data_IF_935243634340
#
_entry.id   IF_935243634340
#
_cell.length_a   1.000
_cell.length_b   1.000
_cell.length_c   1.000
_cell.angle_alpha   90.00
_cell.angle_beta   90.00
_cell.angle_gamma   90.00
#
_symmetry.space_group_name_H-M   'P 1'
#
loop_
_entity.id
_entity.type
_entity.pdbx_description
1 polymer ?
#
# COMPACT_ATOMS: atom_id res chain seq x y z
N UNK A 1 -61.64 -12.63 -7.59
CA UNK A 1 -60.50 -12.99 -8.60
C UNK A 1 -59.18 -13.14 -7.81
N UNK A 2 -59.29 -14.52 -7.25
CA UNK A 2 -58.82 -14.52 -6.16
C UNK A 2 -56.96 -14.60 -6.54
N UNK A 3 -55.48 -13.72 -6.22
CA UNK A 3 -54.58 -14.52 -6.23
C UNK A 3 -53.81 -14.89 -5.51
N UNK A 4 -53.74 -16.32 -5.37
CA UNK A 4 -53.03 -17.33 -4.48
C UNK A 4 -51.15 -16.57 -4.76
N UNK A 5 -50.52 -16.18 -4.23
CA UNK A 5 -49.01 -16.17 -4.14
C UNK A 5 -48.34 -17.01 -3.63
N UNK A 6 -47.50 -17.81 -4.49
CA UNK A 6 -46.57 -19.03 -4.16
C UNK A 6 -45.52 -18.18 -3.50
N UNK A 7 -45.27 -19.17 -2.44
CA UNK A 7 -43.42 -18.52 -2.21
C UNK A 7 -42.77 -19.37 -2.78
N UNK A 8 -41.85 -17.95 -3.30
CA UNK A 8 -40.45 -18.47 -3.34
C UNK A 8 -39.50 -19.04 -2.39
N UNK A 9 -38.85 -20.22 -2.74
CA UNK A 9 -37.97 -20.64 -1.69
C UNK A 9 -36.89 -20.12 -2.12
N UNK A 10 -36.11 -18.60 -1.50
CA UNK A 10 -34.41 -18.66 -1.62
C UNK A 10 -33.46 -19.37 -1.11
N UNK A 11 -32.61 -19.84 -1.68
CA UNK A 11 -31.96 -20.89 -1.05
C UNK A 11 -30.61 -19.72 -1.17
N UNK A 12 -29.90 -19.18 -0.54
CA UNK A 12 -28.66 -18.57 -0.08
C UNK A 12 -27.51 -19.35 -0.13
N UNK A 13 -27.22 -19.17 -1.72
CA UNK A 13 -26.07 -19.91 -1.58
C UNK A 13 -24.42 -18.88 -0.91
N UNK A 14 -24.45 -19.41 0.23
CA UNK A 14 -22.96 -18.89 1.36
C UNK A 14 -21.80 -19.17 0.19
N UNK A 15 -20.93 -18.92 -0.04
CA UNK A 15 -20.05 -18.52 -0.90
C UNK A 15 -18.61 -18.23 -0.46
N UNK A 16 -18.57 -19.42 0.56
CA UNK A 16 -16.83 -19.05 1.41
C UNK A 16 -15.90 -18.48 0.38
N UNK A 17 -15.75 -17.07 0.94
CA UNK A 17 -14.93 -16.53 0.95
C UNK A 17 -13.71 -17.18 1.36
N UNK A 18 -12.74 -17.95 1.14
CA UNK A 18 -11.19 -18.57 1.10
C UNK A 18 -9.84 -16.90 1.01
N UNK A 19 -9.71 -16.18 2.59
CA UNK A 19 -8.98 -15.29 2.61
C UNK A 19 -8.09 -16.59 1.99
N UNK A 20 -7.51 -16.47 0.59
CA UNK A 20 -6.01 -17.17 0.51
C UNK A 20 -5.15 -16.19 0.79
N UNK A 21 -4.10 -16.72 1.95
CA UNK A 21 -2.92 -16.57 2.43
C UNK A 21 -2.04 -16.02 1.54
N UNK A 22 -1.13 -14.89 1.13
CA UNK A 22 -0.02 -14.71 0.64
C UNK A 22 1.16 -15.89 0.62
N UNK A 23 1.72 -16.26 -0.10
CA UNK A 23 2.50 -16.92 0.04
C UNK A 23 3.78 -16.88 0.94
N UNK A 24 4.32 -17.53 1.69
CA UNK A 24 4.92 -17.45 2.95
C UNK A 24 6.51 -17.04 2.22
N UNK A 25 7.12 -17.16 1.54
CA UNK A 25 8.68 -16.84 1.03
C UNK A 25 8.13 -16.05 -0.88
N UNK A 26 7.36 -14.68 -0.72
CA UNK A 26 7.49 -14.53 -1.64
C UNK A 26 9.10 -13.79 -2.14
N UNK A 27 9.79 -13.73 -3.05
CA UNK A 27 11.11 -13.83 -3.46
C UNK A 27 11.06 -11.84 -3.76
N UNK A 28 11.70 -11.34 -3.25
CA UNK A 28 11.94 -9.96 -3.03
C UNK A 28 10.80 -9.57 -2.01
N UNK A 29 11.00 -9.89 -1.05
CA UNK A 29 10.52 -9.16 0.19
C UNK A 29 11.19 -8.64 1.03
N UNK A 30 11.12 -7.05 1.63
CA UNK A 30 12.52 -6.74 2.22
C UNK A 30 11.61 -5.92 3.24
N UNK A 31 12.04 -6.66 4.65
CA UNK A 31 11.26 -6.11 5.91
C UNK A 31 12.21 -5.12 6.40
N UNK A 32 12.94 -4.44 6.01
CA UNK A 32 14.17 -3.40 6.67
C UNK A 32 14.23 -3.03 5.93
N UNK A 33 14.39 -1.67 5.95
CA UNK A 33 14.51 -0.57 4.83
C UNK A 33 15.76 0.09 4.71
N UNK A 34 16.79 -0.75 5.68
CA UNK A 34 18.53 -0.47 5.80
C UNK A 34 19.14 -2.45 4.74
N UNK A 35 18.25 -2.90 4.46
CA UNK A 35 18.60 -3.97 3.44
C UNK A 35 19.46 -3.50 2.54
N UNK A 36 20.91 -4.15 2.56
CA UNK A 36 21.43 -3.65 1.44
C UNK A 36 20.83 -4.26 -0.17
N UNK A 37 20.44 -5.14 0.29
CA UNK A 37 19.78 -6.31 -1.38
C UNK A 37 18.63 -5.38 -1.88
N UNK A 38 18.11 -4.45 -0.95
CA UNK A 38 16.77 -3.89 -1.38
C UNK A 38 17.21 -2.83 -2.56
N UNK A 39 16.62 -3.34 -3.65
CA UNK A 39 16.38 -2.59 -5.39
C UNK A 39 16.11 -1.17 -5.42
N UNK A 40 17.12 -0.60 -5.85
CA UNK A 40 17.27 0.76 -6.18
C UNK A 40 15.54 1.98 -6.70
N UNK A 41 14.70 0.69 -6.83
CA UNK A 41 13.02 1.13 -7.05
C UNK A 41 12.40 1.57 -5.69
N UNK A 42 12.97 1.46 -4.57
CA UNK A 42 12.56 1.22 -3.13
C UNK A 42 12.90 2.82 -2.79
N UNK A 43 13.87 3.37 -3.33
CA UNK A 43 14.44 4.46 -2.97
C UNK A 43 13.05 6.09 -3.65
N UNK A 44 12.81 5.59 -4.61
CA UNK A 44 11.78 6.22 -5.92
C UNK A 44 10.32 6.17 -5.39
N UNK A 45 9.54 5.10 -4.96
CA UNK A 45 8.57 5.13 -5.02
C UNK A 45 7.98 5.69 -3.18
N UNK A 46 6.83 6.36 -3.50
CA UNK A 46 6.32 7.37 -2.24
C UNK A 46 5.51 8.28 -2.94
N UNK A 47 5.62 9.06 -1.73
CA UNK A 47 4.41 10.20 -2.42
C UNK A 47 5.26 11.41 -2.83
N UNK A 48 4.74 12.49 -3.84
CA UNK A 48 5.36 13.54 -4.21
C UNK A 48 4.48 14.33 -3.88
N UNK A 49 4.87 15.62 -3.50
CA UNK A 49 4.26 17.06 -3.51
C UNK A 49 4.10 18.55 -4.32
N UNK A 50 3.23 18.61 -4.97
CA UNK A 50 3.81 20.26 -5.66
C UNK A 50 2.83 20.99 -5.64
N UNK A 51 3.15 21.96 -5.80
CA UNK A 51 1.72 23.24 -6.11
C UNK A 51 0.62 22.81 -6.45
N UNK A 52 -0.48 22.96 -6.00
CA UNK A 52 -1.66 22.17 -6.91
C UNK A 52 -1.84 21.01 -7.09
N UNK A 53 -1.17 20.19 -6.76
CA UNK A 53 -1.05 18.50 -7.41
C UNK A 53 -0.42 17.91 -5.96
N UNK A 54 -0.59 16.39 -6.20
CA UNK A 54 0.38 15.32 -5.30
C UNK A 54 0.57 14.27 -6.72
N UNK A 55 1.16 13.40 -6.49
CA UNK A 55 1.98 12.08 -7.30
C UNK A 55 1.69 10.93 -5.97
N UNK A 56 1.32 9.48 -6.33
CA UNK A 56 1.83 8.12 -5.69
C UNK A 56 2.76 8.01 -6.71
N UNK A 57 4.11 7.30 -6.69
CA UNK A 57 4.83 6.63 -7.50
C UNK A 57 4.86 5.35 -6.92
N UNK A 58 3.76 3.98 -7.88
CA UNK A 58 4.20 2.73 -7.15
C UNK A 58 5.48 1.83 -8.17
N UNK A 59 6.58 1.43 -7.30
CA UNK A 59 7.14 0.58 -7.90
C UNK A 59 6.38 -0.82 -8.28
N UNK A 60 6.78 -1.21 -9.71
CA UNK A 60 5.81 -2.29 -9.87
C UNK A 60 7.18 -3.40 -10.13
N UNK A 61 8.44 -2.97 -9.58
CA UNK A 61 9.80 -4.30 -9.75
C UNK A 61 10.33 -4.09 -10.67
N UNK A 62 11.67 -4.12 -10.30
CA UNK A 62 12.73 -3.96 -11.57
C UNK A 62 12.99 -2.54 -12.29
N UNK A 63 12.41 -1.63 -11.80
CA UNK A 63 12.53 -0.47 -12.09
C UNK A 63 11.51 0.05 -13.00
N UNK A 64 10.56 -0.64 -12.89
CA UNK A 64 9.11 -0.64 -13.24
C UNK A 64 8.13 0.60 -12.15
N UNK A 65 7.69 1.71 -13.04
CA UNK A 65 6.91 2.17 -12.30
C UNK A 65 5.22 2.77 -12.76
N UNK A 66 3.94 2.57 -11.75
CA UNK A 66 2.93 3.78 -11.94
C UNK A 66 3.20 4.98 -11.63
N UNK A 67 3.03 5.71 -12.27
CA UNK A 67 2.57 6.97 -11.29
C UNK A 67 1.24 7.84 -11.59
N UNK A 68 0.33 8.37 -10.44
CA UNK A 68 -0.57 8.58 -10.02
C UNK A 68 -0.94 9.62 -9.93
N UNK A 69 -0.81 10.92 -11.12
CA UNK A 69 -1.07 12.39 -10.71
C UNK A 69 -2.63 12.66 -10.39
N UNK A 70 -2.43 13.45 -8.85
CA UNK A 70 -3.89 14.21 -8.46
C UNK A 70 -3.63 15.28 -8.26
N UNK A 71 -4.32 15.75 -8.79
CA UNK A 71 -5.70 17.32 -9.13
C UNK A 71 -5.43 17.99 -7.64
N UNK A 72 -5.14 19.18 -7.24
CA UNK A 72 -4.78 19.68 -6.09
C UNK A 72 -4.24 19.47 -5.04
N UNK A 73 -3.88 17.99 -4.76
CA UNK A 73 -3.20 17.73 -3.76
C UNK A 73 -2.85 15.90 -3.46
N UNK A 74 -2.23 15.46 -2.49
CA UNK A 74 -2.54 13.65 -1.86
C UNK A 74 -3.83 13.53 -1.70
N UNK A 75 -4.11 12.34 -1.81
CA UNK A 75 -5.58 12.23 -0.93
C UNK A 75 -5.67 12.07 0.94
N UNK A 76 -6.74 12.58 1.03
CA UNK A 76 -6.87 12.90 2.36
C UNK A 76 -6.05 14.76 2.59
N UNK A 77 -5.45 14.84 1.44
CA UNK A 77 -4.40 16.35 1.46
C UNK A 77 -4.75 16.95 0.14
N UNK A 78 -5.59 17.51 -0.26
CA UNK A 78 -6.22 18.70 -1.10
C UNK A 78 -6.51 17.90 -2.49
N UNK A 79 -6.50 16.89 -2.78
CA UNK A 79 -7.04 15.77 -3.84
C UNK A 79 -8.54 16.13 -4.32
N UNK A 80 -9.10 16.12 -4.95
CA UNK A 80 -10.35 16.53 -5.36
C UNK A 80 -10.93 15.44 -5.50
N UNK A 81 -10.63 14.20 -5.03
CA UNK A 81 -11.27 13.17 -4.76
C UNK A 81 -11.97 12.13 -6.06
N UNK A 82 -11.91 12.73 -7.25
CA UNK A 82 -12.01 12.49 -8.62
C UNK A 82 -11.24 12.12 -9.97
N UNK A 83 -10.77 13.05 -10.11
CA UNK A 83 -9.71 13.31 -11.22
C UNK A 83 -7.86 12.63 -10.89
N UNK A 84 -7.80 11.92 -12.18
CA UNK A 84 -6.34 11.35 -12.14
C UNK A 84 -5.95 11.57 -13.48
N UNK A 85 -4.48 10.92 -13.26
CA UNK A 85 -3.62 11.34 -14.48
C UNK A 85 -2.72 10.37 -14.00
N UNK A 86 -2.45 8.86 -14.76
CA UNK A 86 -1.69 8.05 -15.26
C UNK A 86 0.00 8.39 -15.80
N UNK A 87 0.67 7.77 -15.68
CA UNK A 87 1.89 7.79 -16.27
C UNK A 87 2.80 6.71 -15.68
N UNK A 88 3.52 5.96 -16.92
CA UNK A 88 4.27 4.67 -16.73
C UNK A 88 5.90 5.58 -16.73
N UNK A 89 6.73 4.97 -15.84
CA UNK A 89 8.19 5.17 -15.46
C UNK A 89 8.96 3.61 -15.62
N UNK A 90 10.22 3.87 -16.19
CA UNK A 90 10.81 2.82 -16.34
C UNK A 90 12.52 3.80 -15.98
N UNK A 91 13.20 2.92 -14.91
CA UNK A 91 14.68 3.44 -14.02
C UNK A 91 15.60 3.25 -15.04
N UNK A 92 16.36 3.78 -15.56
CA UNK A 92 17.76 4.13 -16.00
C UNK A 92 18.24 4.82 -16.10
N UNK A 93 19.63 4.97 -15.72
CA UNK A 93 20.92 5.87 -15.54
C UNK A 93 20.43 6.55 -14.47
N UNK A 94 20.27 5.94 -13.32
CA UNK A 94 19.72 6.66 -12.16
C UNK A 94 18.63 7.75 -11.93
N UNK A 95 17.91 8.05 -13.36
CA UNK A 95 16.88 8.88 -13.56
C UNK A 95 15.26 7.95 -14.18
N UNK A 96 14.42 8.23 -13.77
CA UNK A 96 12.90 7.32 -13.71
C UNK A 96 12.55 8.46 -15.37
N UNK A 97 12.22 7.73 -16.83
CA UNK A 97 11.71 8.70 -17.74
C UNK A 97 10.20 8.15 -17.58
N UNK A 98 9.98 9.07 -17.30
CA UNK A 98 8.25 9.57 -17.77
C UNK A 98 7.52 9.51 -18.77
N UNK A 99 6.31 8.92 -19.00
CA UNK A 99 5.45 8.96 -20.28
C UNK A 99 4.20 8.16 -19.99
N UNK A 100 3.41 9.36 -20.85
CA UNK A 100 1.83 8.70 -20.56
C UNK A 100 1.14 7.13 -20.53
N UNK A 101 0.57 6.61 -19.68
CA UNK A 101 0.07 5.39 -19.44
C UNK A 101 -0.98 5.52 -20.58
N UNK A 102 -0.33 4.28 -21.98
CA UNK A 102 -1.51 4.02 -22.72
C UNK A 102 -1.53 2.93 -23.06
N UNK A 103 -2.53 2.10 -24.34
CA UNK A 103 -2.90 0.97 -24.18
C UNK A 103 -3.81 0.35 -23.93
N UNK A 104 -4.18 -0.77 -23.88
CA UNK A 104 -5.06 -1.37 -22.49
C UNK A 104 -4.35 -1.90 -21.65
N UNK A 105 -5.07 -1.72 -20.27
CA UNK A 105 -4.30 -1.88 -19.35
C UNK A 105 -5.48 -2.82 -18.56
N UNK A 106 -5.43 -3.14 -16.94
CA UNK A 106 -6.46 -3.69 -16.03
C UNK A 106 -5.60 -3.50 -14.67
N UNK A 107 -6.83 -3.34 -14.32
CA UNK A 107 -6.63 -3.29 -12.56
C UNK A 107 -5.88 -4.25 -12.18
N UNK A 108 -4.34 -3.95 -11.10
CA UNK A 108 -3.44 -5.08 -10.74
C UNK A 108 -2.99 -5.73 -11.65
N UNK A 109 -3.24 -5.82 -12.42
CA UNK A 109 -2.63 -6.68 -13.58
C UNK A 109 -1.01 -6.70 -13.26
N UNK A 110 -0.57 -8.12 -13.36
CA UNK A 110 0.68 -8.27 -13.36
C UNK A 110 1.81 -8.07 -13.85
N UNK A 111 1.88 -7.79 -14.73
CA UNK A 111 2.90 -7.30 -16.10
C UNK A 111 2.86 -5.94 -15.94
N UNK A 112 4.25 -4.71 -15.57
CA UNK A 112 4.04 -3.45 -15.49
C UNK A 112 2.94 -2.64 -16.77
N UNK A 113 3.51 -3.17 -17.85
CA UNK A 113 2.90 -2.98 -19.27
C UNK A 113 1.39 -2.77 -19.08
N UNK A 114 0.98 -3.53 -18.58
CA UNK A 114 -0.08 -4.06 -18.45
C UNK A 114 -1.32 -2.94 -17.57
N UNK A 115 -0.28 -3.12 -16.06
CA UNK A 115 -0.67 -2.47 -14.80
C UNK A 115 -1.80 -1.24 -15.09
N UNK A 116 -2.22 -1.35 -14.29
CA UNK A 116 -3.21 -0.01 -13.91
C UNK A 116 -3.54 0.11 -12.29
N UNK A 117 -3.65 1.23 -11.74
CA UNK A 117 -3.15 1.75 -10.42
C UNK A 117 -5.16 1.83 -10.07
N UNK A 118 -5.71 2.19 -11.35
CA UNK A 118 -7.59 2.13 -11.17
C UNK A 118 -7.98 1.30 -12.07
N UNK A 119 -9.43 0.97 -11.50
CA UNK A 119 -10.19 0.27 -11.98
C UNK A 119 -10.83 0.66 -13.56
N UNK A 120 -10.69 1.53 -13.93
CA UNK A 120 -11.29 1.92 -14.91
C UNK A 120 -10.11 2.63 -15.41
N UNK A 121 -9.46 2.71 -16.95
CA UNK A 121 -8.40 2.97 -17.74
C UNK A 121 -8.67 3.03 -19.32
N UNK A 122 -8.78 4.50 -19.42
CA UNK A 122 -7.53 5.81 -18.57
C UNK A 122 -8.83 5.76 -17.52
N UNK A 123 -8.46 6.57 -16.48
CA UNK A 123 -9.70 7.04 -15.18
C UNK A 123 -9.97 8.71 -15.55
N UNK A 124 -11.20 8.76 -14.42
CA UNK A 124 -11.65 10.37 -14.58
C UNK A 124 -10.90 10.93 -14.95
N UNK A 125 -10.52 12.28 -15.73
CA UNK A 125 -9.67 13.08 -15.85
C UNK A 125 -8.71 13.23 -16.28
N UNK A 126 -8.14 11.91 -16.86
CA UNK A 126 -6.82 11.76 -17.13
C UNK A 126 -6.07 12.51 -18.99
N UNK A 127 -5.35 13.25 -18.01
CA UNK A 127 -4.54 13.54 -18.95
C UNK A 127 -3.07 13.34 -19.37
N UNK A 128 -2.75 13.51 -20.50
CA UNK A 128 -1.58 13.04 -20.90
C UNK A 128 -0.06 13.91 -19.84
N UNK A 129 1.05 13.34 -19.82
CA UNK A 129 2.23 14.15 -19.34
C UNK A 129 3.15 13.42 -19.11
N UNK A 130 4.30 13.90 -19.19
CA UNK A 130 5.42 13.39 -19.67
C UNK A 130 6.48 14.16 -18.43
N UNK A 131 7.36 13.59 -18.24
CA UNK A 131 8.57 13.72 -17.40
C UNK A 131 9.67 13.22 -16.55
N UNK A 132 10.24 13.54 -15.78
CA UNK A 132 11.18 12.21 -15.11
C UNK A 132 11.24 12.79 -13.71
N UNK A 133 11.89 11.29 -13.30
CA UNK A 133 11.77 11.41 -11.59
C UNK A 133 13.62 11.42 -11.18
N UNK A 134 13.77 11.86 -10.39
CA UNK A 134 15.52 12.29 -9.91
C UNK A 134 15.51 13.12 -8.52
N UNK A 135 16.60 12.70 -7.84
CA UNK A 135 17.03 13.70 -7.08
C UNK A 135 15.68 13.88 -6.15
N UNK A 136 14.97 12.72 -5.53
CA UNK A 136 13.94 12.77 -4.77
C UNK A 136 12.59 13.84 -5.48
N UNK A 137 12.93 14.16 -7.08
CA UNK A 137 11.45 15.01 -7.24
C UNK A 137 11.16 14.34 -8.60
N UNK A 138 9.45 14.47 -8.84
CA UNK A 138 9.11 14.83 -10.22
C UNK A 138 9.11 16.01 -11.16
N UNK A 139 9.80 16.61 -11.97
CA UNK A 139 10.26 17.19 -12.68
C UNK A 139 9.26 16.85 -14.43
N UNK A 140 7.75 17.38 -13.99
CA UNK A 140 6.95 17.63 -15.21
C UNK A 140 7.05 17.85 -16.37
N UNK A 141 7.52 17.68 -17.80
CA UNK A 141 7.60 18.86 -18.54
C UNK A 141 6.19 20.03 -18.78
N UNK A 142 5.64 19.78 -18.48
CA UNK A 142 4.26 20.77 -18.46
C UNK A 142 3.73 20.64 -17.22
N UNK A 143 4.31 21.65 -15.76
CA UNK A 143 3.95 21.39 -14.88
C UNK A 143 5.07 22.30 -13.66
N UNK A 144 4.44 21.87 -11.96
CA UNK A 144 4.80 22.07 -10.92
C UNK A 144 5.93 21.30 -10.84
N UNK A 145 7.19 21.12 -10.14
CA UNK A 145 8.07 20.26 -9.39
C UNK A 145 7.17 19.86 -8.18
N UNK A 146 7.52 18.30 -8.08
CA UNK A 146 7.19 18.15 -7.05
C UNK A 146 8.27 17.42 -6.09
N UNK A 147 7.89 17.46 -4.84
CA UNK A 147 9.02 16.47 -4.07
C UNK A 147 8.77 15.64 -2.97
N UNK A 148 9.43 14.87 -2.95
CA UNK A 148 9.27 13.72 -2.32
C UNK A 148 8.76 14.24 -0.74
N UNK A 149 8.18 13.35 -0.17
CA UNK A 149 7.30 13.64 1.14
C UNK A 149 7.23 12.38 1.87
N UNK A 150 7.45 12.47 3.05
CA UNK A 150 6.74 11.55 3.92
C UNK A 150 5.74 11.67 5.12
N UNK A 151 4.72 11.61 5.10
CA UNK A 151 3.58 12.16 5.51
C UNK A 151 3.89 10.95 7.42
N UNK A 152 3.51 11.63 8.26
CA UNK A 152 3.69 11.31 9.93
C UNK A 152 2.62 11.14 10.48
N UNK A 153 2.12 10.02 11.18
CA UNK A 153 1.66 10.10 12.13
C UNK A 153 1.49 11.23 13.31
N UNK A 154 0.86 11.88 13.74
CA UNK A 154 0.87 12.71 14.78
C UNK A 154 1.23 11.94 16.09
N UNK A 155 1.30 10.60 15.99
CA UNK A 155 1.01 9.38 17.38
C UNK A 155 2.11 8.49 16.75
N UNK A 156 2.95 8.70 16.15
CA UNK A 156 4.35 7.58 15.26
C UNK A 156 5.22 7.90 16.75
N UNK A 157 5.01 7.14 17.39
CA UNK A 157 6.66 6.53 18.45
C UNK A 157 5.81 7.20 19.74
N UNK A 158 4.42 6.90 19.90
CA UNK A 158 3.60 7.72 21.04
C UNK A 158 3.80 6.63 22.11
N UNK A 159 4.40 6.89 23.33
CA UNK A 159 4.80 6.07 24.27
C UNK A 159 3.14 5.52 25.16
N UNK A 160 3.30 4.56 25.72
CA UNK A 160 2.12 4.18 26.74
C UNK A 160 1.50 5.21 27.70
N UNK A 161 0.28 5.55 27.53
CA UNK A 161 0.30 6.26 28.76
C UNK A 161 0.00 5.83 30.16
N UNK A 162 -0.14 6.66 31.01
CA UNK A 162 -0.02 6.09 32.41
C UNK A 162 -1.38 4.38 32.44
N UNK A 163 -0.68 3.86 33.47
CA UNK A 163 -1.76 2.50 33.32
C UNK A 163 -2.13 1.15 32.17
N UNK A 164 -1.40 1.85 30.71
CA UNK A 164 -1.63 1.44 29.56
C UNK A 164 -1.37 -0.31 29.74
N UNK A 165 -1.66 -1.16 29.31
CA UNK A 165 -0.95 -2.66 29.11
C UNK A 165 0.22 -2.88 27.82
N UNK A 166 1.09 -2.22 27.81
CA UNK A 166 2.16 -2.71 26.72
C UNK A 166 1.98 -4.26 26.56
N UNK A 167 1.55 -4.43 24.87
CA UNK A 167 1.76 -5.38 24.25
C UNK A 167 3.36 -5.79 23.63
N UNK A 168 3.79 -5.05 22.64
CA UNK A 168 4.96 -4.87 22.01
C UNK A 168 5.95 -3.45 21.96
N UNK A 169 7.19 -3.77 22.88
CA UNK A 169 7.88 -1.70 22.44
C UNK A 169 9.43 -2.76 22.10
N UNK A 170 9.23 -3.84 21.26
CA UNK A 170 10.76 -3.94 21.26
C UNK A 170 11.58 -5.17 22.12
N UNK A 171 11.28 -5.13 22.81
CA UNK A 171 12.24 -5.87 23.96
C UNK A 171 11.87 -7.49 23.58
N UNK A 172 10.60 -7.81 24.12
CA UNK A 172 10.32 -9.41 23.76
C UNK A 172 8.58 -9.63 23.18
N UNK A 173 8.47 -11.25 22.91
CA UNK A 173 7.12 -10.50 22.33
C UNK A 173 5.92 -11.72 23.13
N UNK A 174 6.71 -11.57 25.12
CA UNK A 174 5.94 -12.28 25.59
C UNK A 174 4.31 -12.43 25.54
N UNK A 175 3.79 -10.89 25.26
CA UNK A 175 2.42 -10.92 25.17
C UNK A 175 1.53 -12.01 24.17
N UNK A 176 2.62 -12.09 22.64
CA UNK A 176 2.07 -13.00 21.71
C UNK A 176 2.09 -14.16 21.39
N UNK A 177 1.14 -14.87 21.25
CA UNK A 177 1.35 -15.94 20.73
C UNK A 177 1.54 -16.12 18.91
N UNK A 178 2.82 -16.75 18.64
CA UNK A 178 3.09 -16.90 17.18
C UNK A 178 4.25 -15.10 17.02
N UNK A 179 4.28 -15.04 15.72
CA UNK A 179 5.31 -13.79 15.80
C UNK A 179 7.06 -13.95 15.54
N UNK A 180 7.73 -13.31 15.58
CA UNK A 180 8.84 -13.24 15.19
C UNK A 180 9.78 -11.86 15.68
N UNK A 181 10.34 -11.88 16.73
CA UNK A 181 10.74 -10.54 17.31
C UNK A 181 12.01 -10.46 16.59
N UNK A 182 12.54 -9.74 15.69
CA UNK A 182 13.38 -9.18 15.16
C UNK A 182 14.41 -8.75 15.44
N UNK A 183 15.44 -9.52 15.65
CA UNK A 183 16.84 -8.87 16.58
C UNK A 183 17.48 -7.81 16.18
N UNK A 184 17.44 -7.69 14.55
CA UNK A 184 18.00 -6.32 13.92
C UNK A 184 16.75 -4.89 14.33
N UNK A 185 15.95 -4.98 13.50
CA UNK A 185 14.79 -3.99 13.10
C UNK A 185 13.79 -3.90 14.84
N UNK A 186 14.27 -4.45 15.77
CA UNK A 186 13.16 -5.17 16.60
C UNK A 186 11.76 -5.02 16.63
N UNK A 187 11.38 -5.07 15.38
CA UNK A 187 9.81 -5.34 14.97
C UNK A 187 9.42 -6.80 15.25
N UNK A 188 8.12 -6.85 15.11
CA UNK A 188 7.32 -8.23 15.73
C UNK A 188 6.84 -8.99 13.84
N UNK A 189 7.34 -9.27 13.78
CA UNK A 189 7.26 -9.96 11.83
C UNK A 189 6.18 -11.20 12.21
N UNK A 190 5.33 -11.21 11.59
CA UNK A 190 4.21 -12.12 11.27
C UNK A 190 4.51 -13.37 10.34
N UNK A 191 5.54 -13.07 9.63
CA UNK A 191 6.57 -13.91 8.82
C UNK A 191 4.89 -15.09 8.14
N UNK A 192 4.39 -14.24 7.61
CA UNK A 192 2.95 -14.85 6.71
C UNK A 192 2.09 -15.00 7.75
N UNK A 193 1.74 -14.90 9.01
CA UNK A 193 1.12 -16.33 9.97
C UNK A 193 0.37 -15.45 10.29
N UNK A 194 -0.79 -15.35 11.15
CA UNK A 194 -1.76 -14.69 12.02
C UNK A 194 -0.87 -14.90 13.42
N UNK A 195 -0.64 -13.54 14.20
CA UNK A 195 -0.28 -13.43 15.68
C UNK A 195 -1.32 -13.24 16.63
N UNK A 196 -1.39 -13.65 17.75
CA UNK A 196 -2.97 -13.20 18.64
C UNK A 196 -1.90 -12.73 19.93
N UNK A 197 -2.43 -11.59 20.78
CA UNK A 197 -2.64 -12.09 22.25
C UNK A 197 -2.65 -12.83 22.50
N UNK A 198 -1.74 -13.14 23.78
CA UNK A 198 -2.03 -14.06 24.76
C UNK A 198 -3.25 -13.38 25.88
N UNK A 199 -3.41 -12.76 26.01
CA UNK A 199 -4.49 -11.77 27.02
C UNK A 199 -6.13 -11.73 26.08
N UNK A 200 -7.15 -11.70 26.47
CA UNK A 200 -7.88 -11.00 26.23
C UNK A 200 -8.36 -9.91 26.21
N UNK A 201 -9.18 -9.31 25.42
CA UNK A 201 -10.49 -8.17 25.92
C UNK A 201 -11.21 -7.74 25.72
N UNK A 202 -12.37 -6.75 26.34
CA UNK A 202 -13.53 -6.64 25.96
C UNK A 202 -13.60 -5.15 25.36
N UNK A 203 -13.67 -3.81 26.01
CA UNK A 203 -13.98 -2.60 26.02
C UNK A 203 -11.92 -2.25 26.08
N UNK A 204 -11.49 -1.28 24.74
CA UNK A 204 -10.15 -0.99 25.19
C UNK A 204 -9.91 0.08 24.22
N UNK A 205 -8.85 0.68 24.33
CA UNK A 205 -8.51 1.93 23.60
C UNK A 205 -6.74 1.18 23.13
N UNK A 206 -6.55 0.92 21.86
CA UNK A 206 -5.28 0.46 21.16
C UNK A 206 -4.33 1.65 20.54
N UNK A 207 -3.42 1.47 20.96
CA UNK A 207 -2.10 2.16 19.61
C UNK A 207 -1.50 1.03 19.52
N UNK A 208 -1.69 1.06 18.11
CA UNK A 208 -1.14 0.15 16.56
C UNK A 208 -0.10 0.74 15.89
N UNK A 209 1.50 0.58 16.08
CA UNK A 209 1.82 0.92 14.72
C UNK A 209 2.48 -0.22 13.71
N UNK A 210 2.31 0.26 12.61
CA UNK A 210 2.64 -1.08 11.67
C UNK A 210 3.26 -0.49 10.69
N UNK A 211 4.41 -1.21 10.13
CA UNK A 211 5.82 -1.38 8.67
C UNK A 211 5.06 -2.18 7.81
N UNK A 212 4.49 -1.89 6.48
CA UNK A 212 4.45 -2.97 5.15
C UNK A 212 5.70 -3.54 4.58
N UNK A 213 5.62 -4.43 4.45
CA UNK A 213 6.79 -5.00 3.44
C UNK A 213 7.13 -4.51 2.58
N UNK A 214 8.43 -4.06 1.95
CA UNK A 214 8.49 -3.85 0.64
C UNK A 214 8.02 -4.87 -0.47
N UNK A 215 7.20 -5.10 -1.36
CA UNK A 215 6.95 -6.34 -2.30
C UNK A 215 6.38 -5.63 -3.71
N UNK A 216 7.98 -5.02 -4.35
CA UNK A 216 7.32 -4.51 -5.50
C UNK A 216 7.03 -5.11 -6.77
N UNK A 217 7.24 -6.46 -6.59
CA UNK A 217 6.35 -7.02 -7.63
C UNK A 217 5.12 -7.97 -7.26
N UNK A 218 4.45 -7.96 -6.00
CA UNK A 218 3.48 -8.21 -5.75
C UNK A 218 2.28 -7.45 -6.64
N UNK A 219 1.49 -8.25 -6.02
CA UNK A 219 0.04 -7.24 -6.42
C UNK A 219 -1.47 -7.82 -5.55
N UNK A 220 -2.57 -6.89 -5.51
CA UNK A 220 -3.44 -7.11 -4.49
C UNK A 220 -3.32 -7.43 -2.73
N UNK A 221 -3.24 -8.50 -2.95
CA UNK A 221 -3.07 -9.08 -1.61
C UNK A 221 -1.77 -9.71 -1.11
N UNK A 222 -0.96 -9.87 -2.11
CA UNK A 222 0.22 -10.09 -2.01
C UNK A 222 0.99 -9.06 -1.51
N UNK A 223 0.53 -8.07 -1.96
CA UNK A 223 2.06 -6.91 -1.79
C UNK A 223 1.35 -6.34 -0.32
N UNK A 224 1.54 -6.81 0.63
CA UNK A 224 1.76 -6.34 1.92
C UNK A 224 0.34 -6.69 2.60
N UNK A 225 -0.74 -7.43 2.75
CA UNK A 225 -1.60 -7.29 2.99
C UNK A 225 -1.87 -7.88 3.85
N UNK A 226 -2.42 -7.52 5.57
CA UNK A 226 -2.73 -7.89 6.72
C UNK A 226 -3.86 -7.38 7.11
N UNK A 227 -4.06 -7.68 8.41
CA UNK A 227 -5.43 -7.06 9.55
C UNK A 227 -5.56 -6.57 10.87
N UNK A 228 -5.79 -5.94 11.22
CA UNK A 228 -6.28 -5.61 13.03
C UNK A 228 -7.34 -6.50 13.14
N UNK A 229 -7.59 -7.32 14.04
CA UNK A 229 -8.83 -8.28 14.17
C UNK A 229 -9.60 -8.28 15.55
N UNK A 230 -10.24 -7.56 15.69
CA UNK A 230 -11.00 -7.71 17.27
C UNK A 230 -12.12 -8.94 17.45
N UNK A 231 -10.91 -10.15 17.23
CA UNK A 231 -11.84 -11.59 17.44
C UNK A 231 -11.46 -12.08 18.74
N UNK A 232 -12.67 -12.69 19.46
CA UNK A 232 -12.57 -13.08 20.68
C UNK A 232 -13.51 -12.18 21.54
#
# INVERSE_FOLDING_TARGET
MDMKLLPFFFVSIITPFLCLSAKKDFAGTYVDPEDPKIPADFAVQGEYLGKGIGAQVIALDKGNFQVVLYPGGLPGVGWDGKNRSLLTGNLKGGKVNLNPAEGSRKYLAGAPSDFSATRQFPPQGHKAHTGTIRDGKIYLDKGPVLKKTERRSPTLGKSPPKGAITLFDGSDKEEWLGGRLDAKTKLLNTDGSDIRTKRKFNDYHMHLEFLLPYRPAARGQGRGNSGFYQID
#
